data_IF_390557425089
#
_entry.id   IF_390557425089
#
_cell.length_a   1.000
_cell.length_b   1.000
_cell.length_c   1.000
_cell.angle_alpha   90.00
_cell.angle_beta   90.00
_cell.angle_gamma   90.00
#
_symmetry.space_group_name_H-M   'P 1'
#
loop_
_entity.id
_entity.type
_entity.pdbx_description
1 polymer ?
#
# COMPACT_ATOMS: atom_id res chain seq x y z
N UNK A 1 12.91 22.52 10.72
CA UNK A 1 12.14 21.24 9.86
C UNK A 1 12.68 20.45 10.99
N UNK A 2 11.97 20.15 12.13
CA UNK A 2 12.15 18.85 12.96
C UNK A 2 11.60 17.67 12.75
N UNK A 3 10.28 17.36 11.68
CA UNK A 3 9.83 16.03 11.26
C UNK A 3 11.30 15.90 10.50
N UNK A 4 11.67 16.57 9.76
CA UNK A 4 12.80 15.78 8.62
C UNK A 4 13.83 15.37 9.06
N UNK A 5 14.38 15.84 10.31
CA UNK A 5 15.00 15.69 10.84
C UNK A 5 15.17 14.50 11.74
N UNK A 6 13.81 13.90 12.62
CA UNK A 6 13.19 13.14 12.92
C UNK A 6 13.21 11.70 11.78
N UNK A 7 12.51 11.91 10.54
CA UNK A 7 12.65 10.84 9.49
C UNK A 7 14.24 10.52 9.17
N UNK A 8 14.45 11.63 8.94
CA UNK A 8 16.46 10.94 8.33
C UNK A 8 16.72 10.05 9.69
N UNK A 9 16.94 10.12 10.74
CA UNK A 9 17.14 9.75 12.09
C UNK A 9 16.59 8.20 11.58
N UNK A 10 15.25 8.49 11.53
CA UNK A 10 14.86 6.54 11.49
C UNK A 10 15.22 5.97 10.10
N UNK A 11 14.77 6.61 8.94
CA UNK A 11 15.88 5.75 8.12
C UNK A 11 17.15 5.41 8.31
N UNK A 12 17.69 6.27 9.21
CA UNK A 12 19.48 5.87 8.83
C UNK A 12 19.44 4.91 10.28
N UNK A 13 18.93 4.69 11.51
CA UNK A 13 18.69 3.38 12.08
C UNK A 13 18.21 1.88 11.14
N UNK A 14 17.19 2.65 10.38
CA UNK A 14 16.74 1.17 9.51
C UNK A 14 17.41 0.93 8.34
N UNK A 15 19.29 0.79 8.52
CA UNK A 15 20.00 0.57 7.56
C UNK A 15 19.56 1.63 6.15
N UNK A 16 18.97 2.33 5.72
CA UNK A 16 19.01 3.75 4.83
C UNK A 16 18.30 3.11 3.57
N UNK A 17 17.43 1.87 3.62
CA UNK A 17 16.40 1.41 2.57
C UNK A 17 15.01 1.62 2.69
N UNK A 18 14.36 2.76 2.39
CA UNK A 18 13.11 3.09 2.50
C UNK A 18 12.07 1.69 1.62
N UNK A 19 12.84 0.27 1.44
CA UNK A 19 12.18 -0.65 1.30
C UNK A 19 11.79 -1.97 2.08
N UNK A 20 12.41 -1.43 3.61
CA UNK A 20 11.72 -2.19 4.84
C UNK A 20 10.07 -2.01 5.27
N UNK A 21 9.19 -2.06 4.82
CA UNK A 21 7.77 -2.06 5.54
C UNK A 21 7.41 -2.75 6.74
N UNK A 22 7.38 -1.76 7.56
CA UNK A 22 6.54 -1.78 8.96
C UNK A 22 5.65 -3.28 8.99
N UNK A 23 6.09 -3.49 10.50
CA UNK A 23 5.07 -4.57 10.59
C UNK A 23 3.40 -4.61 9.92
N UNK A 24 3.12 -3.36 10.24
CA UNK A 24 1.89 -2.46 10.09
C UNK A 24 1.80 -2.29 8.67
N UNK A 25 2.41 -1.91 7.86
CA UNK A 25 2.55 -2.09 6.39
C UNK A 25 2.70 -3.14 5.49
N UNK A 26 3.60 -4.18 5.98
CA UNK A 26 3.55 -5.30 6.00
C UNK A 26 2.23 -6.10 5.55
N UNK A 27 1.58 -6.13 7.12
CA UNK A 27 0.15 -6.36 7.20
C UNK A 27 -1.27 -6.15 6.09
N UNK A 28 -1.16 -4.95 5.99
CA UNK A 28 -1.76 -3.60 5.03
C UNK A 28 -1.27 -4.20 3.81
N UNK A 29 -0.33 -4.73 2.96
CA UNK A 29 -0.11 -5.38 1.93
C UNK A 29 -0.83 -6.52 1.78
N UNK A 30 -0.16 -7.16 2.78
CA UNK A 30 -1.39 -8.67 2.23
C UNK A 30 -2.66 -8.59 2.37
N UNK A 31 -3.58 -7.44 3.22
CA UNK A 31 -5.17 -7.44 3.15
C UNK A 31 -5.52 -6.82 1.96
N UNK A 32 -4.64 -6.31 1.09
CA UNK A 32 -4.84 -5.60 -0.25
C UNK A 32 -5.28 -6.87 -1.06
N UNK A 33 -4.75 -7.75 -1.00
CA UNK A 33 -4.61 -9.72 -2.05
C UNK A 33 -6.69 -9.97 -2.39
N UNK A 34 -7.31 -9.64 -1.22
CA UNK A 34 -8.17 -9.97 -1.18
C UNK A 34 -9.10 -9.05 -2.66
N UNK A 35 -8.97 -8.20 -2.75
CA UNK A 35 -9.43 -6.50 -3.14
C UNK A 35 -9.09 -6.50 -4.61
N UNK A 36 -7.82 -6.95 -4.74
CA UNK A 36 -7.10 -7.01 -5.87
C UNK A 36 -7.79 -8.47 -7.13
N UNK A 37 -7.99 -8.84 -6.21
CA UNK A 37 -8.75 -10.42 -6.59
C UNK A 37 -10.11 -10.32 -7.41
N UNK A 38 -10.58 -9.92 -6.54
CA UNK A 38 -12.01 -8.70 -6.99
C UNK A 38 -12.26 -8.35 -8.29
N UNK A 39 -11.07 -7.30 -8.20
CA UNK A 39 -10.86 -6.63 -9.25
C UNK A 39 -10.29 -7.49 -10.64
N UNK A 40 -9.13 -8.13 -10.26
CA UNK A 40 -8.66 -9.12 -11.42
C UNK A 40 -10.46 -10.31 -12.32
N UNK A 41 -10.63 -10.70 -11.32
CA UNK A 41 -11.89 -11.34 -11.39
C UNK A 41 -13.40 -10.33 -12.31
N UNK A 42 -13.39 -9.30 -11.90
CA UNK A 42 -14.07 -8.55 -12.93
C UNK A 42 -13.59 -8.31 -14.32
N UNK A 43 -12.58 -7.98 -14.40
CA UNK A 43 -11.57 -7.48 -16.05
C UNK A 43 -12.11 -8.49 -16.75
N UNK A 44 -11.57 -9.97 -15.94
CA UNK A 44 -11.18 -11.59 -16.84
C UNK A 44 -10.24 -11.80 -16.77
N UNK A 45 -9.97 -13.05 -15.87
CA UNK A 45 -8.61 -13.49 -15.22
C UNK A 45 -8.07 -14.24 -16.41
N UNK A 46 -8.67 -14.56 -17.42
CA UNK A 46 -7.83 -14.86 -18.84
C UNK A 46 -7.04 -13.65 -19.23
N UNK A 47 -7.23 -12.54 -18.84
CA UNK A 47 -6.73 -11.38 -19.63
C UNK A 47 -5.18 -11.18 -19.05
N UNK A 48 -4.10 -11.36 -19.77
CA UNK A 48 -2.59 -10.97 -19.42
C UNK A 48 -2.94 -9.36 -18.99
N UNK A 49 -2.35 -8.92 -17.80
CA UNK A 49 -1.55 -7.88 -17.43
C UNK A 49 -1.18 -7.04 -18.84
N UNK A 50 -0.69 -7.05 -19.83
CA UNK A 50 0.21 -7.02 -20.96
C UNK A 50 -1.29 -5.99 -21.79
N UNK A 51 -2.18 -6.77 -21.45
CA UNK A 51 -3.17 -5.98 -22.66
C UNK A 51 -4.36 -5.22 -21.79
N UNK A 52 -4.07 -4.63 -20.79
CA UNK A 52 -4.90 -3.97 -19.72
C UNK A 52 -4.60 -2.32 -20.75
N UNK A 53 -6.09 -2.15 -20.27
CA UNK A 53 -5.67 -0.38 -20.87
C UNK A 53 -5.27 0.61 -19.90
N UNK A 54 -4.97 1.54 -20.33
CA UNK A 54 -4.80 2.90 -19.21
C UNK A 54 -5.48 3.07 -18.10
N UNK A 55 -7.08 2.75 -18.53
CA UNK A 55 -7.99 2.66 -17.46
C UNK A 55 -8.13 1.86 -16.38
N UNK A 56 -8.29 0.56 -17.06
CA UNK A 56 -7.89 -0.77 -16.35
C UNK A 56 -6.56 -0.74 -15.53
N UNK A 57 -5.76 -0.45 -15.52
CA UNK A 57 -4.34 -0.48 -15.32
C UNK A 57 -4.34 0.83 -13.74
N UNK A 58 -5.20 2.08 -13.80
CA UNK A 58 -5.28 3.18 -13.20
C UNK A 58 -6.30 2.36 -12.23
N UNK A 59 -7.20 2.33 -12.51
CA UNK A 59 -8.66 1.41 -11.44
C UNK A 59 -7.58 0.47 -10.72
N UNK A 60 -6.84 -0.42 -11.30
CA UNK A 60 -6.09 -1.36 -10.33
C UNK A 60 -5.33 -1.06 -9.46
N UNK A 61 -4.80 0.03 -9.99
CA UNK A 61 -3.28 1.14 -8.68
C UNK A 61 -4.76 1.44 -7.43
N UNK A 62 -5.67 2.29 -7.93
CA UNK A 62 -6.58 2.48 -7.27
C UNK A 62 -7.20 2.00 -6.26
N UNK A 63 -7.60 0.50 -6.47
CA UNK A 63 -8.17 -0.74 -5.79
C UNK A 63 -6.96 -0.74 -4.86
N UNK A 64 -5.73 -0.79 -5.41
CA UNK A 64 -4.88 -1.55 -4.61
C UNK A 64 -4.30 -0.65 -3.57
N UNK A 65 -4.42 0.89 -3.50
CA UNK A 65 -3.78 2.15 -3.02
C UNK A 65 -4.71 2.40 -2.45
N UNK A 66 -6.64 2.36 -2.25
CA UNK A 66 -7.62 2.62 -1.30
C UNK A 66 -7.57 1.25 0.03
N UNK A 67 -7.38 -0.14 -0.93
CA UNK A 67 -7.42 -1.00 -0.01
C UNK A 67 -6.25 -0.56 0.82
N UNK A 68 -5.19 -0.50 0.92
CA UNK A 68 -3.95 -0.32 1.38
C UNK A 68 -3.58 0.37 2.45
N UNK A 69 -4.53 1.81 2.28
CA UNK A 69 -4.17 2.61 2.98
C UNK A 69 -5.70 2.67 4.03
N UNK A 70 -6.78 2.20 3.87
CA UNK A 70 -7.91 1.83 4.34
C UNK A 70 -7.24 0.56 5.49
N UNK A 71 -6.35 -0.52 5.29
CA UNK A 71 -6.46 -1.24 6.22
C UNK A 71 -5.21 -0.79 7.15
N UNK A 72 -4.11 0.19 6.79
CA UNK A 72 -3.33 0.66 7.37
C UNK A 72 -3.48 1.28 8.45
N UNK A 73 -4.93 2.04 8.43
CA UNK A 73 -5.52 2.93 8.96
C UNK A 73 -6.34 2.22 10.38
N UNK A 74 -6.52 1.29 9.86
CA UNK A 74 -7.58 0.12 10.87
C UNK A 74 -6.50 -0.43 11.72
N UNK A 75 -5.31 -0.70 11.05
CA UNK A 75 -4.30 -1.41 11.78
C UNK A 75 -3.30 -0.70 12.50
N UNK A 76 -3.71 1.02 13.07
CA UNK A 76 -3.01 2.32 13.49
C UNK A 76 -3.51 2.85 14.00
N UNK A 77 -3.94 2.67 14.91
CA UNK A 77 -5.37 3.55 16.23
C UNK A 77 -4.56 4.86 16.12
N UNK A 78 -5.73 5.77 16.16
CA UNK A 78 -5.13 7.58 15.81
C UNK A 78 -4.26 7.54 17.43
N UNK A 79 -3.85 6.70 18.59
CA UNK A 79 -3.12 7.31 19.34
C UNK A 79 -2.19 8.26 19.55
N UNK A 80 -2.11 9.45 18.42
CA UNK A 80 -1.16 10.12 19.01
C UNK A 80 -2.25 11.82 18.67
N UNK A 81 -2.23 12.04 19.89
CA UNK A 81 -2.57 13.81 20.60
C UNK A 81 -1.93 14.20 19.78
N UNK A 82 -2.45 15.27 18.99
CA UNK A 82 -1.82 16.12 18.60
C UNK A 82 -1.01 17.13 19.32
#
# INVERSE_FOLDING_TARGET
MQCQSLHARRIKSGGGVVIDPTHNEKAAMEMVLPRLGEYVASVGMEKPLSLYNREEILQMVDVVLTAYFDNLRDITPDDVPF
#
